data_IF_908806591637
#
_entry.id   IF_908806591637
#
_cell.length_a   1.000
_cell.length_b   1.000
_cell.length_c   1.000
_cell.angle_alpha   90.00
_cell.angle_beta   90.00
_cell.angle_gamma   90.00
#
_symmetry.space_group_name_H-M   'P 1'
#
loop_
_entity.id
_entity.type
_entity.pdbx_description
1 polymer ?
#
# COMPACT_ATOMS: atom_id res chain seq x y z
N UNK A 1 -24.45 6.63 -0.32
CA UNK A 1 -23.66 6.28 -1.25
C UNK A 1 -22.56 6.82 -0.67
N UNK A 2 -21.43 6.18 -0.75
CA UNK A 2 -20.12 6.53 -0.64
C UNK A 2 -19.31 7.02 -1.36
N UNK A 3 -19.42 8.28 -0.68
CA UNK A 3 -18.26 9.39 -1.09
C UNK A 3 -17.09 8.95 -1.96
N UNK A 4 -16.60 9.46 -3.50
CA UNK A 4 -15.52 9.15 -3.94
C UNK A 4 -14.45 10.01 -3.34
N UNK A 5 -13.42 9.61 -3.84
CA UNK A 5 -12.29 10.31 -4.19
C UNK A 5 -12.29 11.42 -5.11
N UNK A 6 -13.08 11.11 -6.09
CA UNK A 6 -12.84 11.94 -7.07
C UNK A 6 -14.25 12.45 -7.49
N UNK A 7 -15.03 12.55 -6.28
CA UNK A 7 -16.41 13.62 -5.99
C UNK A 7 -15.92 14.69 -5.31
N UNK A 8 -14.76 15.45 -6.22
CA UNK A 8 -14.20 17.03 -6.19
C UNK A 8 -15.42 17.94 -5.39
N UNK A 9 -14.76 17.91 -3.65
CA UNK A 9 -15.61 18.83 -3.02
C UNK A 9 -15.30 20.20 -2.71
N UNK A 10 -15.93 21.20 -2.10
CA UNK A 10 -15.93 22.78 -2.42
C UNK A 10 -14.12 23.53 -2.51
N UNK A 11 -13.46 22.82 -1.82
CA UNK A 11 -12.27 23.06 -1.52
C UNK A 11 -11.07 22.69 -2.85
N UNK A 12 -11.48 21.63 -3.53
CA UNK A 12 -10.77 21.22 -4.58
C UNK A 12 -11.57 22.17 -6.13
N UNK A 13 -13.10 22.44 -5.68
CA UNK A 13 -13.33 23.20 -6.46
C UNK A 13 -12.82 24.71 -6.95
N UNK A 14 -12.39 25.17 -5.44
CA UNK A 14 -11.75 26.69 -5.40
C UNK A 14 -10.68 26.82 -6.12
N UNK A 15 -9.92 25.35 -6.00
CA UNK A 15 -8.64 25.74 -6.40
C UNK A 15 -8.47 25.35 -7.94
N UNK A 16 -9.55 24.65 -8.72
CA UNK A 16 -9.81 24.35 -10.02
C UNK A 16 -10.08 25.69 -10.55
N UNK A 17 -11.23 26.36 -10.00
CA UNK A 17 -11.63 27.11 -10.50
C UNK A 17 -10.71 28.59 -10.54
N UNK A 18 -10.14 28.45 -10.07
CA UNK A 18 -8.56 29.73 -9.37
C UNK A 18 -7.57 28.95 -10.43
N UNK A 19 -7.58 28.37 -10.90
CA UNK A 19 -6.34 27.67 -11.85
C UNK A 19 -6.73 27.42 -13.34
N UNK A 20 -8.44 27.27 -13.59
CA UNK A 20 -9.27 27.08 -14.29
C UNK A 20 -9.08 25.83 -14.66
N UNK A 21 -8.92 25.12 -14.29
CA UNK A 21 -8.93 23.20 -14.16
C UNK A 21 -10.04 22.27 -14.03
N UNK A 22 -10.91 22.93 -13.84
CA UNK A 22 -12.16 22.45 -13.13
C UNK A 22 -12.39 21.90 -14.51
N UNK A 23 -12.70 22.72 -16.40
CA UNK A 23 -12.98 21.37 -16.84
C UNK A 23 -12.10 20.66 -17.18
N UNK A 24 -11.10 20.11 -17.27
CA UNK A 24 -9.67 19.85 -17.19
C UNK A 24 -10.15 18.30 -16.01
N UNK A 25 -10.36 18.62 -14.89
CA UNK A 25 -10.39 18.11 -13.66
C UNK A 25 -12.07 16.99 -14.21
N UNK A 26 -12.94 17.63 -14.77
CA UNK A 26 -14.03 16.70 -14.89
C UNK A 26 -13.92 15.88 -15.74
N UNK A 27 -13.37 16.27 -16.97
CA UNK A 27 -12.92 15.57 -18.07
C UNK A 27 -11.96 14.23 -17.60
N UNK A 28 -11.00 14.20 -16.99
CA UNK A 28 -9.84 13.58 -15.89
C UNK A 28 -11.06 12.52 -15.68
N UNK A 29 -12.10 12.50 -14.60
CA UNK A 29 -12.74 12.04 -14.18
C UNK A 29 -13.56 10.69 -14.81
N UNK A 30 -13.50 11.10 -16.28
CA UNK A 30 -14.22 9.67 -16.67
C UNK A 30 -12.60 8.73 -17.33
N UNK A 31 -11.56 9.32 -16.62
CA UNK A 31 -10.66 7.54 -16.47
C UNK A 31 -10.79 7.07 -15.34
N UNK A 32 -11.45 7.40 -14.22
CA UNK A 32 -11.04 6.31 -12.88
C UNK A 32 -12.06 5.52 -13.23
N UNK A 33 -11.83 4.12 -12.91
CA UNK A 33 -12.09 2.74 -12.54
C UNK A 33 -12.91 2.66 -11.37
N UNK A 34 -13.73 1.84 -11.17
CA UNK A 34 -14.44 1.07 -10.22
C UNK A 34 -13.40 -0.29 -9.76
N UNK A 35 -13.35 -0.59 -11.21
CA UNK A 35 -12.67 -2.19 -11.25
C UNK A 35 -11.13 -2.03 -11.59
N UNK A 36 -10.16 -3.27 -11.44
CA UNK A 36 -9.39 -2.95 -11.60
C UNK A 36 -9.11 -3.95 -13.51
N UNK A 37 -8.91 -3.35 -14.22
CA UNK A 37 -8.61 -4.33 -15.47
C UNK A 37 -7.14 -4.67 -15.61
N UNK A 38 -7.08 -5.71 -16.63
CA UNK A 38 -6.52 -6.55 -16.84
C UNK A 38 -4.82 -5.84 -16.93
N UNK A 39 -5.01 -4.27 -17.68
CA UNK A 39 -3.30 -3.76 -17.41
C UNK A 39 -2.89 -3.15 -16.31
N UNK A 40 -3.95 -2.80 -15.39
CA UNK A 40 -4.06 -2.66 -13.55
C UNK A 40 -3.11 -3.81 -12.69
N UNK A 41 -3.98 -4.93 -12.87
CA UNK A 41 -3.69 -5.99 -12.49
C UNK A 41 -2.31 -6.31 -12.79
N UNK A 42 -1.60 -6.58 -13.95
CA UNK A 42 -0.46 -6.44 -14.39
C UNK A 42 0.79 -5.81 -13.68
N UNK A 43 0.01 -4.69 -13.56
CA UNK A 43 0.82 -3.28 -12.86
C UNK A 43 1.44 -3.41 -11.38
N UNK A 44 0.19 -3.68 -10.81
CA UNK A 44 -0.18 -4.20 -8.89
C UNK A 44 0.66 -5.34 -8.49
N UNK A 45 0.90 -6.09 -9.51
CA UNK A 45 1.53 -7.63 -9.83
C UNK A 45 3.04 -7.70 -9.58
N UNK A 46 3.35 -6.62 -10.93
CA UNK A 46 4.58 -6.72 -10.87
C UNK A 46 5.35 -5.88 -9.83
N UNK A 47 4.30 -4.86 -8.83
CA UNK A 47 5.30 -4.01 -7.84
C UNK A 47 6.28 -5.12 -6.81
N UNK A 48 7.40 -4.54 -6.26
CA UNK A 48 7.97 -4.63 -5.47
C UNK A 48 7.84 -3.83 -4.01
N UNK A 49 6.98 -3.10 -4.14
CA UNK A 49 7.04 -1.82 -2.96
C UNK A 49 5.49 -1.00 -3.75
N UNK A 50 5.17 -0.02 -2.74
CA UNK A 50 3.70 0.53 -2.68
C UNK A 50 3.71 1.49 -1.80
N UNK A 51 3.13 2.71 -1.61
CA UNK A 51 2.43 3.33 -0.48
C UNK A 51 1.36 3.18 0.07
N UNK A 52 1.32 3.38 1.03
CA UNK A 52 -0.41 2.71 2.27
C UNK A 52 -0.53 4.18 2.69
N UNK A 53 -1.33 4.83 2.30
CA UNK A 53 -2.25 5.83 3.29
C UNK A 53 -3.15 5.29 3.87
N UNK A 54 -3.11 5.52 4.88
CA UNK A 54 -4.76 5.62 6.31
C UNK A 54 -4.47 6.32 6.67
N UNK A 55 -5.92 6.44 7.75
CA UNK A 55 -6.06 8.07 8.50
C UNK A 55 -6.97 7.05 9.54
N UNK A 56 -6.59 7.64 10.95
CA UNK A 56 -7.28 7.05 12.06
C UNK A 56 -8.29 7.70 12.12
N UNK A 57 -9.20 7.35 13.05
CA UNK A 57 -11.12 7.77 13.31
C UNK A 57 -10.63 9.54 13.86
N UNK A 58 -9.92 9.52 13.61
CA UNK A 58 -9.55 11.64 14.17
C UNK A 58 -9.13 12.24 12.95
N UNK A 59 -9.40 11.49 11.74
CA UNK A 59 -8.92 11.98 10.42
C UNK A 59 -7.19 11.84 10.37
N UNK A 60 -6.59 11.62 11.33
CA UNK A 60 -5.10 12.18 11.22
C UNK A 60 -4.46 11.22 10.20
N UNK A 61 -3.82 11.66 9.15
CA UNK A 61 -3.14 10.77 7.88
C UNK A 61 -2.16 10.28 8.26
N UNK A 62 -1.55 8.73 7.85
CA UNK A 62 -0.49 8.12 7.64
C UNK A 62 0.53 7.59 6.52
N UNK A 63 1.21 8.08 6.16
CA UNK A 63 1.80 7.23 4.98
C UNK A 63 2.85 6.02 5.19
N UNK A 64 2.84 5.10 4.59
CA UNK A 64 3.97 4.28 4.69
C UNK A 64 4.31 2.95 3.63
N UNK A 65 5.52 2.92 3.45
CA UNK A 65 6.07 2.34 2.57
C UNK A 65 5.77 0.83 3.19
N UNK A 66 5.32 -0.41 2.02
CA UNK A 66 5.01 -1.30 1.95
C UNK A 66 5.69 -2.15 0.84
N UNK A 67 7.02 -2.92 1.10
CA UNK A 67 7.79 -3.66 0.21
C UNK A 67 7.34 -5.33 0.60
N UNK A 68 7.58 -5.99 -0.55
CA UNK A 68 8.27 -7.50 -0.92
C UNK A 68 9.04 -7.70 -2.18
N UNK A 69 8.54 -9.32 -2.56
CA UNK A 69 9.26 -9.59 -3.83
C UNK A 69 7.94 -9.46 -5.15
N UNK A 70 8.23 -8.88 -6.28
CA UNK A 70 7.15 -9.06 -7.07
C UNK A 70 6.39 -9.79 -7.09
N UNK A 71 4.65 -10.10 -6.96
CA UNK A 71 3.55 -10.57 -6.83
C UNK A 71 3.22 -10.77 -4.81
N UNK A 72 3.79 -10.04 -4.18
CA UNK A 72 3.58 -9.90 -2.96
C UNK A 72 2.01 -9.02 -2.96
N UNK A 73 2.00 -7.72 -3.78
CA UNK A 73 0.49 -7.93 -4.01
C UNK A 73 -0.27 -8.36 -4.97
N UNK A 74 -1.25 -9.27 -4.62
CA UNK A 74 -1.96 -10.05 -5.51
C UNK A 74 -3.36 -9.19 -5.78
N UNK A 75 -3.79 -9.34 -7.23
CA UNK A 75 -5.40 -9.15 -7.59
C UNK A 75 -6.16 -10.82 -7.67
N UNK A 76 -6.66 -10.46 -7.02
CA UNK A 76 -7.96 -11.37 -6.79
C UNK A 76 -9.09 -11.53 -7.51
N UNK A 77 -9.32 -10.68 -8.12
CA UNK A 77 -9.96 -10.14 -8.95
C UNK A 77 -10.38 -8.73 -9.93
N UNK A 78 -11.63 -8.57 -10.27
CA UNK A 78 -11.63 -7.01 -10.79
C UNK A 78 -12.02 -6.17 -9.59
N UNK A 79 -12.00 -6.46 -8.45
CA UNK A 79 -12.30 -5.92 -7.32
C UNK A 79 -11.13 -5.63 -6.14
N UNK A 80 -11.11 -7.08 -5.72
CA UNK A 80 -9.83 -7.29 -4.91
C UNK A 80 -8.92 -7.41 -4.88
N UNK A 81 -8.08 -7.26 -3.98
CA UNK A 81 -6.36 -7.24 -4.12
C UNK A 81 -6.69 -7.73 -2.59
N UNK A 82 -4.72 -8.37 -2.04
CA UNK A 82 -4.78 -8.84 -0.89
C UNK A 82 -2.63 -8.59 -0.72
N UNK A 83 -2.28 -8.25 0.09
CA UNK A 83 -0.98 -8.14 -0.21
C UNK A 83 -1.12 -8.82 2.04
N UNK A 84 0.17 -8.97 2.13
CA UNK A 84 0.98 -9.37 3.57
C UNK A 84 1.15 -8.34 4.95
N UNK A 85 0.47 -8.38 6.02
CA UNK A 85 1.88 -7.72 7.14
C UNK A 85 2.81 -8.46 7.60
N UNK A 86 3.66 -8.07 6.92
CA UNK A 86 5.23 -8.61 7.89
C UNK A 86 5.67 -7.75 8.87
N UNK A 87 6.45 -9.00 9.95
CA UNK A 87 6.92 -8.24 11.22
C UNK A 87 7.80 -7.02 11.11
N UNK A 88 7.53 -5.61 12.34
CA UNK A 88 8.13 -4.34 11.64
C UNK A 88 8.53 -3.73 12.88
N UNK A 89 8.09 -2.44 13.00
CA UNK A 89 8.79 -1.26 14.56
C UNK A 89 7.87 -1.56 15.38
N UNK A 90 6.76 -2.20 15.41
CA UNK A 90 5.63 -2.92 16.48
C UNK A 90 4.70 -1.76 16.52
N UNK A 91 4.62 -0.92 15.88
CA UNK A 91 3.66 0.40 15.93
C UNK A 91 2.32 0.26 15.38
N UNK A 92 2.36 -0.71 14.27
CA UNK A 92 0.84 -1.34 13.73
C UNK A 92 0.00 -0.01 13.24
N UNK A 93 0.61 1.66 12.84
CA UNK A 93 0.21 2.78 12.29
C UNK A 93 -0.75 2.14 11.45
N UNK A 94 -0.69 1.63 10.41
CA UNK A 94 -1.60 1.44 9.32
C UNK A 94 -2.24 0.56 9.72
N UNK A 95 -1.74 -0.43 10.05
CA UNK A 95 -2.98 -1.50 10.75
C UNK A 95 -4.03 -1.28 11.74
N UNK A 96 -3.47 -0.46 12.74
CA UNK A 96 -4.49 -0.31 13.81
C UNK A 96 -5.14 0.74 13.17
N UNK A 97 -4.98 1.93 12.59
CA UNK A 97 -5.88 2.84 11.53
C UNK A 97 -6.96 1.92 11.04
N UNK A 98 -6.48 0.69 10.17
CA UNK A 98 -7.76 0.46 9.20
C UNK A 98 -9.09 -0.76 10.15
N UNK A 99 -8.51 -1.11 11.43
CA UNK A 99 -9.60 -1.41 12.39
C UNK A 99 -10.54 -0.31 13.17
N UNK A 100 -9.91 0.60 12.68
CA UNK A 100 -10.60 2.21 12.84
C UNK A 100 -10.99 2.65 11.82
N UNK A 101 -10.78 2.78 11.34
CA UNK A 101 -11.29 3.66 9.84
C UNK A 101 -10.51 2.35 8.89
N UNK A 102 -11.39 1.65 7.53
CA UNK A 102 -10.78 0.56 6.76
C UNK A 102 -10.31 1.53 5.29
N UNK A 103 -10.89 2.60 5.26
CA UNK A 103 -10.29 3.53 3.94
C UNK A 103 -9.00 3.57 3.80
N UNK A 104 -8.47 3.33 2.78
CA UNK A 104 -7.25 3.26 2.12
C UNK A 104 -7.43 4.27 0.97
N UNK A 105 -5.88 4.85 0.43
CA UNK A 105 -5.06 5.09 -0.54
C UNK A 105 -4.06 4.39 -0.82
N UNK A 106 -3.77 3.86 -1.79
CA UNK A 106 -2.28 2.93 -2.54
C UNK A 106 -2.07 3.86 -3.59
N UNK A 107 -0.45 4.05 -3.49
CA UNK A 107 0.13 4.13 -4.41
C UNK A 107 1.21 3.18 -4.97
N UNK A 108 0.96 3.07 -6.40
CA UNK A 108 2.11 2.31 -7.07
C UNK A 108 2.71 3.51 -7.70
N UNK A 109 4.79 3.13 -7.47
CA UNK A 109 5.33 3.77 -8.61
C UNK A 109 5.96 2.67 -9.28
N UNK A 110 5.85 2.69 -10.90
CA UNK A 110 7.23 2.02 -11.33
C UNK A 110 8.20 3.20 -11.71
N UNK A 111 9.12 3.36 -10.88
CA UNK A 111 10.44 3.95 -11.46
C UNK A 111 11.46 4.22 -12.79
N UNK A 112 11.38 2.78 -13.79
CA UNK A 112 11.92 2.63 -14.28
C UNK A 112 11.53 2.94 -15.75
N UNK A 113 9.86 2.54 -16.11
CA UNK A 113 9.65 2.73 -17.04
C UNK A 113 8.12 4.25 -16.73
N UNK A 114 8.30 4.89 -15.15
CA UNK A 114 8.01 6.40 -15.08
C UNK A 114 6.76 5.99 -15.01
N UNK A 115 5.60 5.45 -14.64
CA UNK A 115 3.85 4.89 -14.86
C UNK A 115 3.96 4.83 -12.98
N UNK A 116 2.80 5.31 -12.80
CA UNK A 116 2.20 5.44 -11.54
C UNK A 116 0.40 5.16 -11.45
N UNK A 117 0.26 3.96 -10.81
CA UNK A 117 -0.95 3.78 -10.87
C UNK A 117 -1.89 4.39 -8.94
N UNK A 118 -2.79 4.74 -8.77
CA UNK A 118 -3.43 5.14 -7.35
C UNK A 118 -5.16 4.21 -7.67
N UNK A 119 -5.00 3.41 -6.47
CA UNK A 119 -5.94 2.74 -5.87
C UNK A 119 -6.54 3.20 -4.50
N UNK A 120 -7.94 3.71 -4.74
CA UNK A 120 -8.51 3.58 -3.38
C UNK A 120 -9.44 2.95 -3.07
N UNK A 121 -9.56 2.27 -1.57
CA UNK A 121 -10.57 0.78 -1.91
C UNK A 121 -10.54 0.67 0.23
N UNK A 122 -11.61 -0.44 0.68
CA UNK A 122 -11.75 -0.40 1.73
C UNK A 122 -11.01 -2.05 2.27
N UNK A 123 -9.82 -1.57 2.74
CA UNK A 123 -9.37 -3.15 3.81
C UNK A 123 -9.80 -3.43 4.89
N UNK A 124 -9.88 -4.52 5.00
CA UNK A 124 -10.33 -6.24 5.97
C UNK A 124 -8.62 -6.42 6.65
N UNK A 125 -8.49 -7.12 7.82
CA UNK A 125 -7.81 -7.20 8.30
C UNK A 125 -7.86 -8.90 8.68
N UNK A 126 -7.23 -9.94 8.05
CA UNK A 126 -7.73 -11.71 7.78
C UNK A 126 -6.42 -12.46 8.58
N UNK A 127 -6.93 -13.24 9.63
CA UNK A 127 -5.88 -13.67 10.62
C UNK A 127 -5.82 -15.33 10.15
N UNK A 128 -6.58 -15.56 9.56
CA UNK A 128 -7.07 -16.68 8.67
C UNK A 128 -6.80 -17.53 7.19
N UNK A 129 -6.98 -16.11 6.68
CA UNK A 129 -6.43 -16.03 5.35
C UNK A 129 -6.43 -17.16 4.60
N UNK A 130 -6.56 -17.89 3.79
CA UNK A 130 -6.17 -19.21 2.69
C UNK A 130 -4.61 -18.37 1.87
N UNK A 131 -4.61 -17.44 1.96
CA UNK A 131 -3.36 -16.99 0.89
C UNK A 131 -1.75 -17.00 2.33
N UNK A 132 -2.12 -16.70 3.10
CA UNK A 132 -0.94 -16.74 4.40
C UNK A 132 -0.06 -17.66 4.28
N UNK A 133 -0.17 -19.01 3.95
CA UNK A 133 0.41 -19.87 3.78
C UNK A 133 1.46 -19.45 2.70
N UNK A 134 0.97 -18.99 1.37
CA UNK A 134 2.04 -18.54 0.26
C UNK A 134 2.89 -17.19 0.92
N UNK A 135 2.54 -16.81 1.91
CA UNK A 135 3.54 -15.75 2.75
C UNK A 135 3.99 -16.08 3.81
N UNK A 136 5.79 -16.09 3.49
CA UNK A 136 6.44 -16.73 5.02
C UNK A 136 6.47 -15.68 6.17
N UNK A 137 6.28 -15.67 6.95
CA UNK A 137 6.44 -14.98 7.91
C UNK A 137 5.69 -13.75 8.41
N UNK A 138 4.36 -13.91 7.19
CA UNK A 138 3.01 -13.07 7.41
C UNK A 138 2.59 -13.42 8.17
N UNK A 139 2.47 -12.14 9.41
CA UNK A 139 1.66 -12.04 10.77
C UNK A 139 -0.11 -11.87 10.34
N UNK A 140 -1.01 -11.77 9.30
CA UNK A 140 -2.12 -11.69 8.67
C UNK A 140 -1.79 -10.80 7.56
N UNK A 141 -2.97 -11.53 6.61
CA UNK A 141 -3.75 -10.63 5.06
C UNK A 141 -4.28 -9.52 5.56
N UNK A 142 -4.24 -8.61 4.12
CA UNK A 142 -5.30 -7.65 4.40
C UNK A 142 -5.58 -7.54 2.50
N UNK A 143 -6.80 -7.85 2.94
CA UNK A 143 -8.10 -7.59 1.73
C UNK A 143 -8.28 -5.94 1.60
N UNK A 144 -8.32 -6.01 0.38
CA UNK A 144 -8.46 -4.20 -0.43
C UNK A 144 -9.56 -4.51 -1.79
N UNK A 145 -11.08 -3.83 -1.34
CA UNK A 145 -11.71 -3.74 -2.09
C UNK A 145 -11.25 -2.29 -3.03
N UNK A 146 -10.87 -2.49 -4.18
CA UNK A 146 -11.36 -1.20 -5.34
C UNK A 146 -12.01 -0.35 -4.97
N UNK A 147 -12.40 0.74 -4.70
CA UNK A 147 -13.86 1.52 -5.01
C UNK A 147 -13.38 2.82 -5.67
N UNK A 148 -11.98 3.09 -6.65
CA UNK A 148 -11.28 3.94 -7.48
C UNK A 148 -10.08 3.34 -7.84
N UNK A 149 -10.00 3.24 -9.15
CA UNK A 149 -8.15 3.04 -9.75
C UNK A 149 -8.48 3.87 -10.55
N UNK A 150 -7.16 4.51 -10.83
CA UNK A 150 -6.87 5.57 -11.74
C UNK A 150 -5.17 5.79 -12.00
N UNK A 151 -5.19 5.43 -13.51
CA UNK A 151 -3.69 5.22 -14.11
C UNK A 151 -3.11 6.56 -14.27
N UNK A 152 -2.26 7.03 -13.77
CA UNK A 152 -1.84 8.76 -13.88
C UNK A 152 -0.50 9.03 -14.95
N UNK A 153 -0.31 10.15 -15.71
CA UNK A 153 0.39 10.32 -16.58
C UNK A 153 2.15 10.34 -16.34
N UNK A 154 2.91 9.93 -16.56
CA UNK A 154 4.46 9.59 -16.10
C UNK A 154 5.31 10.94 -16.00
N UNK A 155 4.29 11.93 -15.61
CA UNK A 155 5.28 13.38 -14.96
C UNK A 155 5.35 13.70 -14.05
N UNK A 156 6.72 13.89 -13.52
CA UNK A 156 7.04 14.17 -12.13
C UNK A 156 7.97 13.15 -11.45
N UNK A 157 7.53 11.89 -12.19
CA UNK A 157 7.92 10.75 -11.72
C UNK A 157 9.38 10.73 -12.19
N UNK A 158 10.44 10.47 -11.01
CA UNK A 158 11.61 10.45 -11.29
C UNK A 158 12.16 9.18 -11.74
N UNK A 159 13.51 9.29 -12.71
CA UNK A 159 14.05 7.63 -13.00
C UNK A 159 15.04 7.23 -12.04
N UNK A 160 14.60 6.27 -11.79
CA UNK A 160 15.23 5.03 -10.79
C UNK A 160 15.67 4.01 -11.43
N UNK A 161 17.04 3.32 -11.11
CA UNK A 161 16.92 1.87 -11.68
C UNK A 161 17.07 1.18 -10.05
N UNK A 162 16.62 -0.22 -10.29
CA UNK A 162 16.70 -1.02 -9.09
C UNK A 162 18.10 -1.67 -8.79
N UNK A 163 19.01 -1.22 -7.74
CA UNK A 163 20.14 -1.73 -7.60
C UNK A 163 20.32 -2.84 -6.88
N UNK A 164 19.48 -3.18 -5.87
CA UNK A 164 19.26 -4.32 -4.84
C UNK A 164 17.88 -4.60 -4.16
N UNK A 165 17.65 -5.85 -4.19
CA UNK A 165 16.49 -5.81 -3.24
C UNK A 165 16.62 -5.89 -1.36
N UNK A 166 16.19 -5.82 -1.07
CA UNK A 166 16.02 -5.80 0.33
C UNK A 166 16.22 -7.13 0.61
N UNK A 167 17.36 -7.56 1.47
CA UNK A 167 17.26 -8.76 2.13
C UNK A 167 16.59 -9.14 3.18
N UNK A 168 15.71 -8.19 4.17
CA UNK A 168 14.85 -8.03 4.83
C UNK A 168 12.95 -8.86 4.14
N UNK A 169 12.98 -9.01 2.92
CA UNK A 169 11.99 -9.26 2.17
C UNK A 169 11.49 -11.04 2.86
N UNK A 170 10.63 -11.43 3.30
CA UNK A 170 10.32 -13.33 3.49
C UNK A 170 10.48 -13.94 2.51
N UNK A 171 11.29 -15.17 2.28
CA UNK A 171 11.48 -15.90 1.18
C UNK A 171 11.39 -17.39 1.57
N UNK A 172 10.81 -18.02 1.06
CA UNK A 172 10.56 -19.42 1.22
C UNK A 172 12.16 -19.92 1.35
N UNK A 173 12.60 -20.83 2.58
CA UNK A 173 13.48 -22.00 2.86
C UNK A 173 14.47 -20.56 2.88
N UNK A 174 14.44 -19.58 3.19
CA UNK A 174 15.80 -18.41 3.45
C UNK A 174 15.42 -17.45 4.68
N UNK A 175 16.47 -17.73 6.03
CA UNK A 175 16.45 -16.86 6.93
C UNK A 175 16.33 -15.74 6.98
N UNK A 176 15.17 -14.49 7.44
CA UNK A 176 14.95 -13.53 7.34
C UNK A 176 16.06 -12.57 8.29
N UNK A 177 17.00 -12.04 7.85
CA UNK A 177 17.42 -11.25 8.79
C UNK A 177 17.10 -10.58 9.76
N UNK A 178 17.51 -10.69 11.41
CA UNK A 178 16.94 -9.60 12.05
C UNK A 178 17.56 -8.05 11.82
N UNK A 179 16.63 -7.04 11.64
CA UNK A 179 17.41 -5.52 11.07
C UNK A 179 18.03 -5.07 12.07
N UNK A 180 18.90 -4.24 12.17
CA UNK A 180 20.28 -3.68 12.35
C UNK A 180 19.62 -3.04 14.16
N UNK A 181 18.78 -2.30 13.83
CA UNK A 181 18.17 -1.71 15.00
C UNK A 181 17.87 -2.32 16.46
N UNK A 182 17.53 -3.38 16.00
CA UNK A 182 16.53 -5.05 16.39
C UNK A 182 17.63 -5.32 17.41
N UNK A 183 18.92 -5.02 17.12
CA UNK A 183 20.27 -5.42 18.08
C UNK A 183 20.72 -4.77 19.07
N UNK A 184 20.32 -3.26 18.91
CA UNK A 184 20.84 -2.65 20.03
C UNK A 184 20.37 -2.72 21.07
N UNK A 185 21.72 -2.98 21.78
CA UNK A 185 21.34 -3.16 23.87
C UNK A 185 20.28 -2.08 24.17
N UNK A 186 20.48 -1.26 24.16
CA UNK A 186 18.97 -0.12 24.23
C UNK A 186 17.42 -0.52 24.27
N UNK A 187 17.36 -1.36 23.03
CA UNK A 187 16.13 -1.95 22.39
C UNK A 187 15.58 -3.46 22.83
N UNK A 188 16.85 -3.83 23.68
CA UNK A 188 16.82 -5.52 24.37
C UNK A 188 15.26 -5.92 24.58
N UNK A 189 15.30 -5.06 25.92
CA UNK A 189 14.37 -5.26 27.09
C UNK A 189 12.97 -4.89 26.51
N UNK A 190 13.07 -4.33 25.62
CA UNK A 190 11.92 -3.74 25.16
C UNK A 190 11.54 -4.12 23.47
N UNK A 191 11.76 -5.38 23.13
CA UNK A 191 11.45 -6.31 22.03
C UNK A 191 11.35 -7.69 22.57
N UNK A 192 9.95 -7.72 21.83
CA UNK A 192 9.41 -9.21 22.05
C UNK A 192 10.54 -10.42 22.36
N UNK A 193 9.78 -11.24 23.06
CA UNK A 193 11.11 -12.52 23.08
C UNK A 193 11.48 -13.38 21.98
N UNK A 194 10.87 -13.36 20.96
CA UNK A 194 11.29 -14.09 19.55
C UNK A 194 12.39 -12.95 18.95
N UNK A 195 12.52 -12.17 19.58
CA UNK A 195 13.47 -10.60 18.99
C UNK A 195 14.38 -10.44 19.33
N UNK A 196 14.43 -10.92 20.89
CA UNK A 196 15.88 -10.68 21.69
C UNK A 196 17.18 -11.12 21.32
N UNK A 197 18.09 -11.12 21.78
CA UNK A 197 19.02 -12.25 21.71
C UNK A 197 18.98 -12.92 22.54
N UNK A 198 19.57 -14.38 22.54
CA UNK A 198 19.69 -15.19 23.36
C UNK A 198 21.03 -14.74 24.45
N UNK A 199 20.24 -15.19 25.22
CA UNK A 199 21.08 -14.73 27.23
C UNK A 199 21.81 -16.13 26.55
#
# INVERSE_FOLDING_TARGET
>A
MNEKVHDYHDGNRQLQDRFDTRRLADHLTGRVTETIGESQKEFIEKADMFFLATCDHRGLPTCSYKGGDPGFVRVLDEKWLAFPNYDGNGKFQSMGNLLKNPNVGMLFVDFEGQHRLRLQGIATILDDDELLSQYPEAQFMIRVQATEVYTNCPRYVHKYQLVERSVFVPRQGLDTPVPEYKKREDLQEYLPARDRRPV
#
